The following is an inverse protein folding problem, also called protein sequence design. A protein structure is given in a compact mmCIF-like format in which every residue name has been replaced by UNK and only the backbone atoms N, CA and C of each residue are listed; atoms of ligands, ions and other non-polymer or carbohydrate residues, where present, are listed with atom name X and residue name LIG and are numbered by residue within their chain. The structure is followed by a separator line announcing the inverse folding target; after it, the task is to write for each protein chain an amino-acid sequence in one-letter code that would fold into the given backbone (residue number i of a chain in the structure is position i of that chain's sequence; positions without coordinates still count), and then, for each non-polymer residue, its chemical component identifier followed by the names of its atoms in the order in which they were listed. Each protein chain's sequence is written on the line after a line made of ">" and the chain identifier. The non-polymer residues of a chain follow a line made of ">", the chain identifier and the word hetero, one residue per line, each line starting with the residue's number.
data_IF_021492319306
#
_entry.id   IF_021492319306
#
_cell.length_a   1.000
_cell.length_b   1.000
_cell.length_c   1.000
_cell.angle_alpha   90.00
_cell.angle_beta   90.00
_cell.angle_gamma   90.00
#
_symmetry.space_group_name_H-M   'P 1'
#
loop_
_entity.id
_entity.type
_entity.pdbx_description
1 polymer ?
#
# COMPACT_ATOMS: atom_id res chain seq x y z
N UNK A 1 7.68 -33.19 3.59
CA UNK A 1 8.36 -32.54 4.42
C UNK A 1 7.40 -32.39 5.81
N UNK A 2 7.73 -32.91 6.72
CA UNK A 2 6.49 -32.93 8.39
C UNK A 2 6.77 -31.55 8.53
N UNK A 3 5.34 -31.07 8.56
CA UNK A 3 4.99 -29.24 8.76
C UNK A 3 5.37 -29.29 9.96
N UNK A 4 5.38 -30.33 11.25
CA UNK A 4 5.58 -30.63 12.49
C UNK A 4 7.60 -29.95 12.88
N UNK A 5 8.07 -29.85 11.54
CA UNK A 5 9.27 -29.99 12.00
C UNK A 5 10.34 -28.67 10.67
N UNK A 6 9.49 -27.97 10.34
CA UNK A 6 9.84 -26.92 9.52
C UNK A 6 10.77 -26.13 10.57
N UNK A 7 11.46 -25.46 9.99
CA UNK A 7 12.38 -24.33 10.76
C UNK A 7 10.89 -23.17 10.94
N UNK A 8 11.29 -22.28 12.00
CA UNK A 8 10.40 -21.19 12.33
C UNK A 8 10.92 -19.78 11.08
N UNK A 9 9.77 -19.94 10.00
CA UNK A 9 10.41 -18.88 9.26
C UNK A 9 9.51 -17.49 9.57
N UNK A 10 10.32 -16.65 9.52
CA UNK A 10 9.12 -15.34 10.47
C UNK A 10 7.92 -14.51 9.44
N UNK A 11 7.23 -14.70 10.13
CA UNK A 11 6.16 -14.23 8.67
C UNK A 11 5.65 -13.19 8.78
N UNK A 12 6.95 -12.37 8.09
CA UNK A 12 6.49 -11.11 7.27
C UNK A 12 5.44 -10.93 6.49
N UNK A 13 4.26 -10.12 6.81
CA UNK A 13 2.95 -9.58 6.58
C UNK A 13 3.50 -9.32 4.45
N UNK A 14 2.81 -10.31 3.79
CA UNK A 14 3.14 -9.65 2.18
C UNK A 14 3.11 -8.43 1.57
N UNK A 15 2.91 -7.81 2.57
CA UNK A 15 2.64 -6.07 1.84
C UNK A 15 2.48 -5.89 0.49
N UNK A 16 4.20 -6.32 -0.05
CA UNK A 16 4.19 -6.05 -1.31
C UNK A 16 3.76 -6.83 -2.47
N UNK A 17 3.08 -8.14 -1.98
CA UNK A 17 2.61 -8.87 -2.70
C UNK A 17 0.94 -8.60 -2.97
N UNK A 18 0.52 -7.90 -1.56
CA UNK A 18 -0.81 -7.73 -1.30
C UNK A 18 -1.39 -6.26 -2.02
N UNK A 19 -0.15 -5.37 -2.20
CA UNK A 19 -0.07 -3.82 -2.81
C UNK A 19 -0.10 -4.24 -4.81
N UNK A 20 0.51 -5.35 -5.28
CA UNK A 20 0.56 -5.97 -6.43
C UNK A 20 -0.73 -6.79 -6.96
N UNK A 21 -1.77 -7.24 -5.77
CA UNK A 21 -2.65 -7.37 -6.28
C UNK A 21 -4.08 -7.74 -5.16
N UNK A 22 -4.36 -7.68 -4.57
CA UNK A 22 -5.40 -7.79 -3.80
C UNK A 22 -5.91 -6.06 -3.33
N UNK A 23 -4.82 -6.14 -2.94
CA UNK A 23 -4.99 -4.47 -2.47
C UNK A 23 -4.31 -3.38 -3.64
N UNK A 24 -3.96 -3.83 -5.16
CA UNK A 24 -3.88 -2.72 -6.28
C UNK A 24 -5.49 -1.72 -6.21
N UNK A 25 -6.37 -2.09 -6.34
CA UNK A 25 -7.21 -0.97 -6.18
C UNK A 25 -7.17 0.00 -5.25
N UNK A 26 -6.64 -0.33 -4.01
CA UNK A 26 -6.87 0.90 -2.89
C UNK A 26 -5.18 1.14 -2.96
N UNK A 27 -4.12 1.13 -3.56
CA UNK A 27 -3.19 1.31 -3.75
C UNK A 27 -3.71 2.87 -5.22
N UNK A 28 -4.25 2.18 -5.95
CA UNK A 28 -4.24 3.48 -7.18
C UNK A 28 -5.27 4.04 -6.62
N UNK A 29 -6.43 4.16 -5.38
CA UNK A 29 -7.09 4.86 -5.15
C UNK A 29 -6.66 5.42 -4.11
N UNK A 30 -5.43 5.81 -3.42
CA UNK A 30 -4.60 6.55 -3.24
C UNK A 30 -4.56 8.31 -3.36
N UNK A 31 -4.54 8.34 -5.24
CA UNK A 31 -4.84 9.25 -5.31
C UNK A 31 -5.98 10.11 -5.64
N UNK A 32 -6.89 9.28 -5.18
CA UNK A 32 -7.94 9.83 -5.64
C UNK A 32 -8.82 10.98 -4.81
N UNK A 33 -9.87 12.00 -4.91
CA UNK A 33 -10.41 12.70 -4.28
C UNK A 33 -10.65 11.92 -2.87
N UNK A 34 -10.66 12.55 -2.01
CA UNK A 34 -10.90 12.46 -0.15
C UNK A 34 -9.85 13.22 0.49
N UNK A 35 -10.24 13.16 1.76
CA UNK A 35 -9.77 13.44 3.21
C UNK A 35 -8.19 13.78 2.96
N UNK A 36 -7.06 13.35 2.71
CA UNK A 36 -6.13 13.11 2.42
C UNK A 36 -5.89 14.49 1.24
N UNK A 37 -6.16 13.90 0.14
CA UNK A 37 -6.32 14.69 -0.82
C UNK A 37 -6.42 15.96 -0.90
N UNK A 38 -7.88 16.48 0.15
CA UNK A 38 -8.10 17.78 0.47
C UNK A 38 -7.32 18.13 1.64
N UNK A 39 -6.61 17.64 2.02
CA UNK A 39 -5.08 18.18 2.81
C UNK A 39 -4.58 19.36 2.08
N UNK A 40 -4.23 19.12 0.77
CA UNK A 40 -2.89 19.58 -0.15
C UNK A 40 -1.83 19.17 0.03
N UNK A 41 -1.46 18.42 0.95
CA UNK A 41 0.08 18.23 1.70
C UNK A 41 0.56 17.05 0.28
N UNK A 42 -0.35 16.52 -0.04
CA UNK A 42 0.13 14.97 -1.28
C UNK A 42 0.23 15.91 -2.75
N UNK A 43 1.26 15.69 -3.40
CA UNK A 43 1.30 15.35 -4.86
C UNK A 43 0.38 14.01 -5.26
N UNK A 44 -0.88 14.43 -5.91
CA UNK A 44 -1.58 12.84 -6.12
C UNK A 44 -0.89 12.71 -7.62
N UNK A 45 -0.55 13.40 -8.90
CA UNK A 45 0.28 12.67 -9.76
C UNK A 45 1.46 11.83 -9.23
N UNK A 46 2.19 12.47 -8.46
CA UNK A 46 3.71 11.85 -7.75
C UNK A 46 3.05 10.49 -6.93
N UNK A 47 1.93 9.82 -6.58
CA UNK A 47 1.49 9.14 -5.86
C UNK A 47 0.80 8.22 -6.64
N UNK A 48 0.00 8.84 -7.49
CA UNK A 48 -0.60 7.70 -8.68
C UNK A 48 1.23 7.22 -9.24
N UNK A 49 1.90 7.40 -10.21
CA UNK A 49 2.94 6.78 -10.82
C UNK A 49 3.70 6.19 -9.69
N UNK A 50 3.81 6.28 -8.26
CA UNK A 50 4.28 5.77 -7.21
C UNK A 50 3.43 4.09 -7.15
N UNK A 51 2.06 4.09 -7.02
CA UNK A 51 1.21 2.79 -7.13
C UNK A 51 1.84 2.24 -8.58
N UNK A 52 1.70 2.78 -9.43
CA UNK A 52 1.59 2.03 -10.90
C UNK A 52 2.93 1.66 -11.18
N UNK A 53 3.73 1.99 -10.45
CA UNK A 53 5.75 1.72 -10.24
C UNK A 53 5.76 0.24 -9.82
N UNK A 54 4.68 0.36 -8.45
CA UNK A 54 4.63 -0.66 -7.86
C UNK A 54 3.87 -1.80 -8.08
N UNK A 55 2.68 -1.57 -8.61
CA UNK A 55 1.99 -2.64 -9.28
C UNK A 55 2.68 -3.77 -10.28
N UNK A 56 2.69 -2.73 -11.64
CA UNK A 56 3.72 -3.25 -12.53
C UNK A 56 4.63 -4.06 -12.33
N UNK A 57 5.43 -3.63 -10.60
CA UNK A 57 6.55 -4.96 -10.64
C UNK A 57 8.23 -3.72 -11.21
N UNK A 58 7.99 -2.59 -10.91
CA UNK A 58 9.27 -1.37 -11.88
C UNK A 58 9.82 -1.08 -10.65
N UNK A 59 9.08 -1.21 -9.28
CA UNK A 59 9.91 -0.77 -8.25
C UNK A 59 8.98 -1.19 -6.67
N UNK A 60 9.84 -1.49 -6.16
CA UNK A 60 9.22 -1.80 -4.32
C UNK A 60 9.15 -0.26 -3.95
N UNK A 61 7.36 0.04 -3.94
CA UNK A 61 7.63 1.03 -3.31
C UNK A 61 6.12 0.77 -2.05
N UNK A 62 6.26 -0.46 -1.60
CA UNK A 62 5.38 -0.97 -0.70
C UNK A 62 4.97 -0.84 0.35
N UNK A 63 6.64 -0.40 1.42
CA UNK A 63 6.50 0.44 2.57
C UNK A 63 5.83 1.92 2.56
N UNK A 64 5.94 2.91 1.74
CA UNK A 64 5.32 4.14 1.22
C UNK A 64 4.11 4.13 1.10
N UNK A 65 3.79 2.92 0.38
CA UNK A 65 2.28 3.11 -0.47
C UNK A 65 1.08 2.69 0.93
N UNK A 66 2.29 1.73 1.82
CA UNK A 66 1.10 1.05 3.17
C UNK A 66 1.25 2.04 4.32
N UNK A 67 2.26 2.91 4.20
CA UNK A 67 1.98 4.15 5.33
C UNK A 67 1.04 5.20 4.89
N UNK A 68 1.06 5.62 3.30
CA UNK A 68 0.04 6.49 2.84
C UNK A 68 -1.54 6.00 2.89
N UNK A 69 -2.12 4.64 3.11
CA UNK A 69 -2.60 3.49 3.11
C UNK A 69 -3.48 3.57 4.18
N UNK A 70 -2.32 3.58 5.33
CA UNK A 70 -3.03 3.43 6.78
C UNK A 70 -3.51 5.15 7.09
N UNK A 71 -2.39 5.64 7.18
CA UNK A 71 -2.96 7.27 6.69
C UNK A 71 -4.01 7.78 6.45
N UNK A 72 -4.87 7.52 5.68
CA UNK A 72 -6.07 7.96 4.77
C UNK A 72 -7.26 6.79 5.55
N UNK A 73 -6.74 5.37 6.15
CA UNK A 73 -8.00 5.18 6.61
C UNK A 73 -8.19 5.81 8.10
N UNK A 74 -6.93 5.96 8.68
CA UNK A 74 -7.02 6.97 9.94
C UNK A 74 -7.69 8.16 9.66
N UNK A 75 -7.54 9.35 8.73
CA UNK A 75 -8.91 10.18 8.06
C UNK A 75 -10.00 9.76 8.38
N UNK A 76 -10.02 8.98 7.12
CA UNK A 76 -11.43 8.29 7.09
C UNK A 76 -12.59 7.75 8.59
N UNK A 77 -11.73 7.54 9.30
CA UNK A 77 -12.22 7.20 11.21
C UNK A 77 -12.37 8.37 12.26
N UNK A 78 -11.92 9.40 11.52
CA UNK A 78 -11.24 10.93 12.54
C UNK A 78 -12.03 11.94 11.98
N UNK A 79 -12.54 12.34 11.07
CA UNK A 79 -13.03 13.15 10.25
C UNK A 79 -14.91 12.65 10.35
#
# INVERSE_FOLDING_TARGET
>A
EDVLFRPKMGFVTPIAQWLRGPLASQARGLAASGALAATGWFDSARIEGLAEDHIAGRADHSRLIWQLLMLRKSFDRLG
#
